data_IF_405925554990
#
_entry.id   IF_405925554990
#
_cell.length_a   1.000
_cell.length_b   1.000
_cell.length_c   1.000
_cell.angle_alpha   90.00
_cell.angle_beta   90.00
_cell.angle_gamma   90.00
#
_symmetry.space_group_name_H-M   'P 1'
#
loop_
_entity.id
_entity.type
_entity.pdbx_description
1 polymer ?
#
# COMPACT_ATOMS: atom_id res chain seq x y z
N UNK A 1 12.53 25.45 -7.82
CA UNK A 1 13.56 24.47 -8.11
C UNK A 1 13.47 23.53 -7.62
N UNK A 2 13.25 22.16 -8.06
CA UNK A 2 13.72 20.66 -7.33
C UNK A 2 15.11 20.31 -7.15
N UNK A 3 16.21 20.75 -7.90
CA UNK A 3 17.76 20.29 -7.96
C UNK A 3 18.16 21.45 -7.91
N UNK A 4 18.32 22.62 -6.78
CA UNK A 4 19.45 23.68 -6.70
C UNK A 4 20.65 23.19 -6.11
N UNK A 5 21.05 21.95 -5.47
CA UNK A 5 21.77 21.76 -4.36
C UNK A 5 22.99 20.96 -4.94
N UNK A 6 23.96 21.38 -4.65
CA UNK A 6 25.27 20.27 -5.01
C UNK A 6 25.80 19.59 -4.37
N UNK A 7 26.36 18.30 -4.48
CA UNK A 7 25.73 17.19 -5.76
C UNK A 7 24.58 17.43 -5.99
N UNK A 8 24.02 16.87 -7.17
CA UNK A 8 22.49 16.84 -7.51
C UNK A 8 21.79 15.94 -6.73
N UNK A 9 22.23 15.04 -6.35
CA UNK A 9 21.66 13.72 -5.62
C UNK A 9 21.43 14.10 -4.22
N UNK A 10 22.09 15.24 -3.04
CA UNK A 10 21.52 15.93 -2.06
C UNK A 10 20.19 16.35 -2.47
N UNK A 11 19.35 17.04 -3.53
CA UNK A 11 18.20 17.39 -3.47
C UNK A 11 17.41 16.31 -3.21
N UNK A 12 17.82 14.92 -3.40
CA UNK A 12 16.83 13.62 -3.30
C UNK A 12 16.19 13.64 -1.26
N UNK A 13 17.40 14.08 -0.73
CA UNK A 13 17.11 13.57 0.72
C UNK A 13 17.23 15.42 1.39
N UNK A 14 17.98 16.31 0.93
CA UNK A 14 18.13 17.41 1.79
C UNK A 14 17.30 18.57 1.46
N UNK A 15 16.91 18.63 -0.26
CA UNK A 15 15.82 19.27 -0.40
C UNK A 15 14.25 19.40 -0.20
N UNK A 16 14.15 20.04 1.02
CA UNK A 16 12.35 19.83 1.44
C UNK A 16 11.73 19.83 0.07
N UNK A 17 11.03 20.51 -0.89
CA UNK A 17 10.66 20.62 -1.98
C UNK A 17 10.58 19.73 -2.85
N UNK A 18 11.60 18.83 -3.16
CA UNK A 18 11.79 17.85 -3.95
C UNK A 18 11.28 15.87 -3.07
N UNK A 19 11.82 16.41 -1.85
CA UNK A 19 11.02 15.12 -0.95
C UNK A 19 10.17 15.31 -0.86
N UNK A 20 9.46 16.65 -0.22
CA UNK A 20 7.93 16.60 -0.54
C UNK A 20 7.27 15.87 -2.04
N UNK A 21 7.57 16.07 -3.22
CA UNK A 21 7.79 16.13 -3.99
C UNK A 21 7.65 14.49 -4.61
N UNK A 22 8.90 13.84 -3.82
CA UNK A 22 8.79 12.21 -4.33
C UNK A 22 8.12 11.44 -3.10
N UNK A 23 7.65 12.06 -1.40
CA UNK A 23 6.69 11.37 -0.99
C UNK A 23 5.42 11.17 -1.75
N UNK A 24 5.00 12.80 -2.27
CA UNK A 24 3.98 12.29 -3.61
C UNK A 24 3.61 11.88 -3.98
N UNK A 25 4.84 11.19 -5.28
CA UNK A 25 4.95 10.60 -6.25
C UNK A 25 4.39 9.39 -5.73
N UNK A 26 5.39 8.64 -4.77
CA UNK A 26 5.01 7.77 -3.60
C UNK A 26 3.89 7.49 -3.24
N UNK A 27 3.05 8.09 -2.95
CA UNK A 27 1.71 7.63 -2.50
C UNK A 27 0.77 7.64 -3.15
N UNK A 28 1.32 8.13 -4.55
CA UNK A 28 -0.02 8.01 -6.08
C UNK A 28 0.64 6.86 -6.70
N UNK A 29 1.82 6.16 -6.28
CA UNK A 29 2.22 4.76 -6.78
C UNK A 29 1.48 3.89 -6.04
N UNK A 30 1.74 3.81 -4.66
CA UNK A 30 1.23 3.09 -3.87
C UNK A 30 -0.98 3.01 -3.87
N UNK A 31 -0.94 4.05 -4.05
CA UNK A 31 -2.65 4.33 -4.17
C UNK A 31 -3.51 3.53 -5.21
N UNK A 32 -2.20 3.67 -6.59
CA UNK A 32 -3.26 2.77 -7.59
C UNK A 32 -2.51 1.50 -7.67
N UNK A 33 -1.41 1.09 -6.85
CA UNK A 33 -1.08 -0.28 -6.78
C UNK A 33 -2.60 -0.76 -6.04
N UNK A 34 -2.75 -0.40 -4.71
CA UNK A 34 -3.83 -0.60 -3.83
C UNK A 34 -5.17 -0.97 -4.99
N UNK A 35 -5.66 0.29 -5.60
CA UNK A 35 -7.10 0.16 -6.45
C UNK A 35 -6.46 -1.30 -7.56
N UNK A 36 -5.38 -1.22 -8.13
CA UNK A 36 -4.99 -2.58 -9.10
C UNK A 36 -5.17 -3.56 -8.25
N UNK A 37 -4.61 -3.70 -7.55
CA UNK A 37 -4.87 -5.06 -6.84
C UNK A 37 -6.38 -5.19 -6.44
N UNK A 38 -7.22 -4.37 -6.10
CA UNK A 38 -8.30 -4.40 -5.73
C UNK A 38 -9.22 -5.05 -6.90
N UNK A 39 -9.36 -4.36 -8.02
CA UNK A 39 -9.69 -4.75 -9.67
C UNK A 39 -9.09 -5.96 -9.56
N UNK A 40 -7.90 -6.48 -9.56
CA UNK A 40 -7.25 -7.95 -9.72
C UNK A 40 -8.29 -8.56 -9.01
N UNK A 41 -8.35 -8.94 -7.71
CA UNK A 41 -9.04 -9.46 -6.81
C UNK A 41 -10.62 -9.68 -6.85
N UNK A 42 -11.52 -8.47 -7.75
CA UNK A 42 -12.28 -8.61 -7.83
C UNK A 42 -12.79 -9.50 -9.09
N UNK A 43 -12.00 -9.05 -10.33
CA UNK A 43 -12.16 -9.84 -11.52
C UNK A 43 -11.55 -11.20 -11.98
N UNK A 44 -10.52 -11.80 -10.63
CA UNK A 44 -9.96 -13.05 -10.48
C UNK A 44 -11.02 -13.70 -9.67
N UNK A 45 -12.25 -13.06 -9.10
CA UNK A 45 -13.25 -13.63 -8.29
C UNK A 45 -12.44 -14.56 -7.10
N UNK A 46 -11.66 -13.54 -6.84
CA UNK A 46 -10.70 -14.22 -5.38
C UNK A 46 -11.72 -14.28 -4.40
N UNK A 47 -11.39 -15.34 -3.34
CA UNK A 47 -12.09 -15.65 -2.07
C UNK A 47 -12.86 -14.29 -1.53
N UNK A 48 -13.91 -14.33 -1.23
CA UNK A 48 -13.97 -13.31 -0.23
C UNK A 48 -13.27 -12.52 0.90
N UNK A 49 -12.49 -13.04 1.67
CA UNK A 49 -11.75 -12.45 2.72
C UNK A 49 -10.56 -12.04 1.94
N UNK A 50 -10.07 -12.30 0.62
CA UNK A 50 -8.95 -11.68 -0.33
C UNK A 50 -9.52 -10.21 -0.69
N UNK A 51 -10.64 -10.11 -1.39
CA UNK A 51 -11.59 -8.98 -1.36
C UNK A 51 -11.92 -8.01 -0.68
N UNK A 52 -12.28 -8.28 0.75
CA UNK A 52 -12.07 -7.82 1.69
C UNK A 52 -10.91 -7.43 2.40
N UNK A 53 -9.76 -7.80 2.43
CA UNK A 53 -8.90 -7.27 2.27
C UNK A 53 -8.17 -6.29 1.52
N UNK A 54 -7.74 -6.69 0.39
CA UNK A 54 -7.90 -5.73 -0.80
C UNK A 54 -8.61 -4.46 -0.78
N UNK A 55 -9.96 -4.58 -0.39
CA UNK A 55 -10.90 -3.22 -0.09
C UNK A 55 -10.43 -2.88 0.74
N UNK A 56 -10.28 -3.30 2.15
CA UNK A 56 -9.72 -2.27 3.60
C UNK A 56 -8.30 -2.00 3.24
N UNK A 57 -7.42 -2.07 2.66
CA UNK A 57 -6.43 -1.77 2.31
C UNK A 57 -6.33 -0.61 1.29
N UNK A 58 -7.24 -0.68 0.45
CA UNK A 58 -7.96 0.67 -0.24
C UNK A 58 -8.47 1.65 0.04
N UNK A 59 -9.56 1.20 0.97
CA UNK A 59 -9.93 2.70 1.79
C UNK A 59 -9.00 3.05 3.00
N UNK A 60 -8.26 2.39 3.16
CA UNK A 60 -7.03 2.59 4.35
C UNK A 60 -6.37 3.81 3.64
N UNK A 61 -5.50 3.51 2.42
CA UNK A 61 -4.89 4.31 1.54
C UNK A 61 -5.69 5.39 0.61
N UNK A 62 -6.90 5.61 0.73
CA UNK A 62 -7.75 6.53 -0.03
C UNK A 62 -7.87 7.62 1.67
N UNK A 63 -7.83 7.26 2.96
CA UNK A 63 -8.03 8.03 4.09
C UNK A 63 -6.09 8.49 4.68
N UNK A 64 -5.36 7.59 4.60
CA UNK A 64 -4.24 8.24 4.02
C UNK A 64 -4.16 9.34 3.46
N UNK A 65 -4.16 9.14 2.20
CA UNK A 65 -3.91 10.11 1.00
C UNK A 65 -4.98 11.39 1.25
N UNK A 66 -5.85 11.21 2.00
CA UNK A 66 -6.59 12.13 2.28
C UNK A 66 -6.22 13.61 3.56
N UNK A 67 -5.79 12.43 4.56
CA UNK A 67 -4.81 13.24 5.61
C UNK A 67 -3.90 13.51 5.31
N UNK A 68 -2.75 13.60 4.21
CA UNK A 68 -1.58 13.77 4.12
C UNK A 68 -1.88 15.46 3.26
N UNK A 69 -3.07 15.15 2.57
CA UNK A 69 -3.75 16.43 1.47
C UNK A 69 -4.12 17.17 3.04
N UNK A 70 -4.84 17.26 3.52
CA UNK A 70 -5.49 17.75 4.45
C UNK A 70 -4.31 18.56 5.29
N UNK A 71 -3.24 17.71 5.37
CA UNK A 71 -2.14 17.65 6.68
C UNK A 71 -1.27 19.11 5.47
N UNK A 72 -1.03 19.30 4.37
CA UNK A 72 -0.51 20.05 3.36
C UNK A 72 -1.19 21.75 3.84
N UNK A 73 -2.27 21.72 3.12
CA UNK A 73 -3.44 22.40 3.02
C UNK A 73 -3.88 23.37 4.12
N UNK A 74 -3.08 22.82 5.31
CA UNK A 74 -3.93 23.16 6.80
C UNK A 74 -2.15 24.00 7.18
N UNK A 75 -1.08 23.94 6.47
CA UNK A 75 0.36 24.65 7.03
C UNK A 75 0.55 23.74 7.95
N UNK A 76 0.34 22.11 8.11
CA UNK A 76 1.35 21.17 8.76
C UNK A 76 0.73 21.27 10.11
N UNK A 77 -0.30 21.50 11.00
CA UNK A 77 -0.62 21.13 11.94
C UNK A 77 -0.29 20.04 12.63
N UNK A 78 -0.01 20.02 13.92
CA UNK A 78 0.71 18.77 14.63
C UNK A 78 -0.18 17.82 14.73
N UNK A 79 -1.33 18.03 14.92
CA UNK A 79 -2.40 16.56 15.35
C UNK A 79 -2.61 16.37 13.59
N UNK A 80 -2.77 17.19 12.74
CA UNK A 80 -3.18 16.44 11.83
C UNK A 80 -1.48 15.57 10.75
N UNK A 81 -0.71 16.40 11.19
CA UNK A 81 0.73 15.60 10.98
C UNK A 81 0.86 14.46 12.29
N UNK A 82 0.35 14.11 13.10
CA UNK A 82 0.75 12.86 14.01
C UNK A 82 -0.64 12.05 13.62
N UNK A 83 -1.79 12.62 13.43
CA UNK A 83 -2.61 11.83 13.05
C UNK A 83 -2.98 10.89 11.55
N UNK A 84 -1.69 11.80 10.41
CA UNK A 84 -1.49 10.96 9.51
C UNK A 84 -0.07 9.94 9.58
N UNK A 85 0.93 10.06 10.21
CA UNK A 85 2.01 9.93 10.67
C UNK A 85 1.57 7.78 11.76
N UNK A 86 0.29 8.31 12.52
CA UNK A 86 -0.61 7.22 12.90
C UNK A 86 -1.24 6.59 12.59
N UNK A 87 -2.03 6.89 11.37
CA UNK A 87 -2.59 6.31 10.42
C UNK A 87 -1.53 5.40 9.15
N UNK A 88 -0.46 5.71 9.01
CA UNK A 88 0.80 5.48 7.99
C UNK A 88 0.52 3.90 9.22
N UNK A 89 0.88 3.85 10.01
CA UNK A 89 1.04 2.39 10.94
C UNK A 89 -0.07 1.38 10.53
N UNK A 90 -1.61 2.18 11.03
CA UNK A 90 -2.57 1.05 10.59
C UNK A 90 -2.15 0.81 8.94
N UNK A 91 -2.19 1.53 7.94
CA UNK A 91 -2.15 1.23 6.71
C UNK A 91 -0.99 0.01 6.73
N UNK A 92 0.01 0.38 6.35
CA UNK A 92 1.39 -1.02 6.98
C UNK A 92 1.25 -2.14 7.52
N UNK A 93 0.35 -1.48 8.55
CA UNK A 93 0.02 -2.88 9.35
C UNK A 93 -1.08 -4.13 8.37
N UNK A 94 -2.26 -3.31 7.80
CA UNK A 94 -2.81 -3.60 6.87
C UNK A 94 -2.26 -4.62 6.26
N UNK A 95 -1.35 -3.58 5.51
CA UNK A 95 -0.80 -4.51 4.28
C UNK A 95 0.35 -5.64 4.68
N UNK A 96 1.10 -5.81 5.75
CA UNK A 96 1.63 -6.82 5.86
C UNK A 96 0.92 -8.13 6.30
N UNK A 97 -0.79 -7.71 7.15
CA UNK A 97 -1.11 -8.58 7.64
C UNK A 97 -2.02 -9.36 6.38
N UNK A 98 -2.60 -8.68 5.20
CA UNK A 98 -3.07 -9.02 4.04
C UNK A 98 -2.31 -9.65 3.26
N UNK A 99 -0.97 -9.14 3.21
CA UNK A 99 0.41 -10.03 2.60
C UNK A 99 0.46 -11.64 2.86
N UNK A 100 0.51 -11.28 4.46
CA UNK A 100 0.47 -12.88 5.19
C UNK A 100 -0.28 -14.15 4.63
N UNK A 101 -1.62 -13.28 4.62
CA UNK A 101 -2.84 -14.29 4.60
C UNK A 101 -3.06 -14.15 3.17
N UNK A 102 -2.00 -13.99 2.42
CA UNK A 102 -2.36 -14.07 0.62
C UNK A 102 -1.57 -14.97 0.35
N UNK A 103 -0.48 -15.42 1.24
CA UNK A 103 0.89 -16.25 1.15
C UNK A 103 0.47 -17.40 1.41
N UNK A 104 0.10 -17.77 2.94
CA UNK A 104 -0.48 -18.29 3.97
C UNK A 104 -1.34 -19.56 2.50
N UNK A 105 -2.72 -18.37 2.17
CA UNK A 105 -3.58 -19.56 0.84
C UNK A 105 -2.76 -20.21 -0.58
N UNK A 106 -1.80 -19.29 -0.82
CA UNK A 106 -1.01 -19.97 -1.84
C UNK A 106 0.22 -21.67 -1.35
N UNK A 107 0.24 -21.29 -0.14
CA UNK A 107 1.02 -21.95 0.26
C UNK A 107 -0.18 -23.67 0.73
N UNK A 108 -1.21 -23.38 1.20
CA UNK A 108 -2.43 -24.15 1.81
C UNK A 108 -3.20 -25.05 -0.06
N UNK A 109 -3.02 -23.62 -0.87
CA UNK A 109 -3.64 -24.27 -1.93
C UNK A 109 -2.49 -25.33 -3.20
N UNK A 110 -1.00 -25.08 -2.94
CA UNK A 110 -0.01 -25.55 -3.44
C UNK A 110 0.09 -27.39 -2.77
N UNK A 111 -0.05 -27.16 -1.81
CA UNK A 111 -0.53 -28.25 -0.75
C UNK A 111 -1.09 -29.32 -1.22
N UNK A 112 -2.43 -28.71 -1.36
CA UNK A 112 -3.66 -29.94 -1.71
C UNK A 112 -3.68 -30.20 -2.93
N UNK A 113 -2.84 -29.77 -4.03
CA UNK A 113 -3.26 -29.96 -5.76
C UNK A 113 -1.61 -30.99 -5.48
N UNK A 114 -0.64 -30.70 -4.70
CA UNK A 114 0.16 -31.78 -4.38
C UNK A 114 -0.34 -33.28 -3.69
N UNK A 115 -1.14 -32.97 -3.06
CA UNK A 115 -1.31 -34.57 -2.50
C UNK A 115 -2.47 -35.32 -3.43
N UNK A 116 -3.23 -34.54 -4.48
CA UNK A 116 -4.35 -34.89 -5.22
C UNK A 116 -3.80 -35.16 -6.43
N UNK A 117 -2.57 -35.13 -7.00
CA UNK A 117 -2.25 -35.49 -8.42
C UNK A 117 -1.59 -36.77 -7.85
N UNK A 118 -1.12 -37.84 -7.26
CA UNK A 118 -1.25 -39.46 -7.31
C UNK A 118 -2.35 -39.99 -7.30
N UNK A 119 -3.41 -39.08 -6.67
CA UNK A 119 -4.46 -40.11 -6.96
C UNK A 119 -5.26 -40.46 -8.38
N UNK A 120 -5.26 -39.03 -9.12
CA UNK A 120 -5.92 -38.57 -10.43
C UNK A 120 -4.74 -39.96 -11.56
N UNK A 121 -3.34 -40.26 -10.63
CA UNK A 121 -2.79 -41.35 -11.70
C UNK A 121 -2.98 -42.61 -11.67
N UNK A 122 -4.04 -42.73 -11.33
CA UNK A 122 -4.11 -44.28 -10.89
C UNK A 122 -5.51 -44.72 -11.61
#
# INVERSE_FOLDING_TARGET
>A
RLFFEQPWWRNLFDNTLTVQFNHRMVAYALWVIAILHLVDALRARAGQATVNGALWLSIAMTAQATLGILTLLHQVPIDLALTHQGMAIVVLTLAIVHNERLTARHAQARSQDLQLAPQQAR
#
